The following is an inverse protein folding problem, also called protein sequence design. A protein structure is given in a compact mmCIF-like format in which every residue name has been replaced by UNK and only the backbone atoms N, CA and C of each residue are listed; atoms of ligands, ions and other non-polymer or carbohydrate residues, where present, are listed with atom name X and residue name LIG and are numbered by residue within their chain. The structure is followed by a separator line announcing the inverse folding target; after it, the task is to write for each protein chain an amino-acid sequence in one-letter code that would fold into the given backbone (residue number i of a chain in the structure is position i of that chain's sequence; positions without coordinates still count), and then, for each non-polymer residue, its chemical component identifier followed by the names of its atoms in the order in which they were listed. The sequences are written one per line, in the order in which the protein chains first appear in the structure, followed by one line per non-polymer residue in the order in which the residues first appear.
data_IF_405620467882
#
_entry.id   IF_405620467882
#
_cell.length_a   1.000
_cell.length_b   1.000
_cell.length_c   1.000
_cell.angle_alpha   90.00
_cell.angle_beta   90.00
_cell.angle_gamma   90.00
#
_symmetry.space_group_name_H-M   'P 1'
#
loop_
_entity.id
_entity.type
_entity.pdbx_description
1 polymer ?
#
# COMPACT_ATOMS: atom_id res chain seq x y z
N UNK A 1 -61.78 49.01 11.66
CA UNK A 1 -60.70 47.94 12.35
C UNK A 1 -60.16 46.87 11.18
N UNK A 2 -60.57 46.28 10.30
CA UNK A 2 -60.11 45.34 9.27
C UNK A 2 -58.70 45.81 8.68
N UNK A 3 -58.59 47.01 7.64
CA UNK A 3 -58.08 47.45 7.10
C UNK A 3 -56.69 47.28 7.91
N UNK A 4 -56.34 47.93 9.04
CA UNK A 4 -55.21 48.35 9.88
C UNK A 4 -54.66 46.94 10.00
N UNK A 5 -54.96 45.63 9.84
CA UNK A 5 -54.73 44.35 10.54
C UNK A 5 -54.40 43.53 9.39
N UNK A 6 -54.19 43.95 8.13
CA UNK A 6 -53.82 43.87 6.96
C UNK A 6 -52.18 44.10 6.30
N UNK A 7 -52.29 45.83 6.99
CA UNK A 7 -51.00 46.42 6.97
C UNK A 7 -49.91 45.96 8.26
N UNK A 8 -50.32 45.40 9.25
CA UNK A 8 -49.35 44.90 10.10
C UNK A 8 -48.97 44.02 9.82
N UNK A 9 -49.67 42.59 9.37
CA UNK A 9 -49.60 41.60 9.25
C UNK A 9 -48.32 41.30 7.66
N UNK A 10 -48.66 42.44 6.87
CA UNK A 10 -47.56 42.66 5.66
C UNK A 10 -46.26 42.91 6.25
N UNK A 11 -46.13 44.21 7.10
CA UNK A 11 -44.96 44.74 7.51
C UNK A 11 -44.22 43.63 8.26
N UNK A 12 -44.94 43.15 9.36
CA UNK A 12 -43.87 41.58 9.97
C UNK A 12 -43.79 40.78 9.05
N UNK A 13 -44.39 40.29 7.77
CA UNK A 13 -43.82 39.31 6.74
C UNK A 13 -42.44 40.32 6.02
N UNK A 14 -42.73 41.31 5.77
CA UNK A 14 -41.53 42.05 4.69
C UNK A 14 -40.34 42.18 6.06
N UNK A 15 -40.94 41.95 7.27
CA UNK A 15 -39.11 42.54 8.27
C UNK A 15 -38.61 40.92 8.65
N UNK A 16 -39.55 39.69 8.58
CA UNK A 16 -39.36 38.25 8.82
C UNK A 16 -38.53 37.90 7.44
N UNK A 17 -38.94 38.43 6.22
CA UNK A 17 -38.54 38.12 4.82
C UNK A 17 -36.71 38.82 4.61
N UNK A 18 -36.50 40.17 5.56
CA UNK A 18 -35.28 40.74 4.90
C UNK A 18 -34.20 40.32 5.94
N UNK A 19 -34.99 40.03 7.28
CA UNK A 19 -34.14 38.81 8.44
C UNK A 19 -33.61 37.71 8.39
N UNK A 20 -34.49 37.08 7.06
CA UNK A 20 -33.86 35.45 6.54
C UNK A 20 -32.71 36.04 5.47
N UNK A 21 -33.29 37.00 4.65
CA UNK A 21 -32.23 37.45 3.62
C UNK A 21 -30.93 38.15 4.16
N UNK A 22 -30.80 38.59 5.30
CA UNK A 22 -30.03 39.50 6.36
C UNK A 22 -28.98 38.27 6.55
N UNK A 23 -29.59 37.08 7.52
CA UNK A 23 -28.81 35.90 8.12
C UNK A 23 -28.25 34.81 7.20
N UNK A 24 -28.74 34.53 5.62
CA UNK A 24 -28.47 34.36 4.41
C UNK A 24 -26.87 34.74 3.49
N UNK A 25 -27.23 36.22 4.17
CA UNK A 25 -25.86 37.05 3.37
C UNK A 25 -25.13 36.64 4.52
N UNK A 26 -24.92 36.50 5.64
CA UNK A 26 -23.78 36.33 6.64
C UNK A 26 -23.52 34.52 6.35
N UNK A 27 -24.26 34.22 6.24
CA UNK A 27 -24.03 32.46 5.50
C UNK A 27 -23.08 32.10 4.17
N UNK A 28 -23.55 33.33 3.52
CA UNK A 28 -22.28 33.13 1.96
C UNK A 28 -20.86 34.25 2.24
N UNK A 29 -20.79 34.85 3.47
CA UNK A 29 -19.20 35.58 3.72
C UNK A 29 -18.71 34.67 4.39
N UNK A 30 -18.85 33.56 5.22
CA UNK A 30 -18.31 32.44 5.99
C UNK A 30 -17.49 31.22 5.16
N UNK A 31 -17.69 31.54 3.65
CA UNK A 31 -16.59 30.73 2.22
C UNK A 31 -15.12 31.88 2.15
N UNK A 32 -15.11 31.95 3.24
CA UNK A 32 -13.77 32.81 2.71
C UNK A 32 -12.45 32.63 3.98
N UNK A 33 -13.17 31.82 4.80
CA UNK A 33 -11.82 31.26 5.56
C UNK A 33 -11.20 30.07 5.39
N UNK A 34 -10.07 29.78 4.59
CA UNK A 34 -9.24 28.55 4.46
C UNK A 34 -9.20 28.03 5.67
N UNK A 35 -9.69 26.71 5.82
CA UNK A 35 -10.34 25.63 6.44
C UNK A 35 -8.65 25.55 7.98
N UNK A 36 -8.68 26.28 8.92
CA UNK A 36 -7.58 26.56 10.38
C UNK A 36 -7.67 24.57 10.69
N UNK A 37 -6.41 25.21 9.81
CA UNK A 37 -5.64 23.59 10.38
C UNK A 37 -6.07 23.08 11.88
N UNK A 38 -6.33 22.23 12.97
CA UNK A 38 -6.46 21.66 13.86
C UNK A 38 -5.45 21.92 14.53
N UNK A 39 -5.50 22.28 15.85
CA UNK A 39 -3.92 22.51 16.87
C UNK A 39 -4.55 21.45 18.37
N UNK A 40 -4.02 20.48 18.20
CA UNK A 40 -3.94 19.49 19.39
C UNK A 40 -3.40 20.74 20.92
N UNK A 41 -4.73 20.71 21.43
CA UNK A 41 -4.77 21.19 22.55
C UNK A 41 -3.45 21.19 23.83
N UNK A 42 -3.66 19.58 23.63
CA UNK A 42 -2.10 18.98 25.08
C UNK A 42 -0.75 19.35 24.56
N UNK A 43 -0.73 19.63 23.05
CA UNK A 43 1.14 19.84 22.67
C UNK A 43 1.16 21.39 22.12
N UNK A 44 0.00 21.79 21.52
CA UNK A 44 0.16 23.36 20.91
C UNK A 44 0.64 22.97 19.00
N UNK A 45 0.80 21.74 18.72
CA UNK A 45 1.17 21.17 17.38
C UNK A 45 -0.05 21.70 16.99
N UNK A 46 0.29 21.68 15.47
CA UNK A 46 -0.59 21.92 14.15
C UNK A 46 -0.74 20.58 14.10
N UNK A 47 -2.49 19.85 13.90
CA UNK A 47 -2.62 18.46 13.45
C UNK A 47 -2.36 18.60 11.66
N UNK A 48 -1.61 17.58 11.07
CA UNK A 48 -1.52 17.27 9.97
C UNK A 48 -2.41 15.70 10.06
N UNK A 49 -3.16 16.04 8.83
CA UNK A 49 -3.85 14.61 8.53
C UNK A 49 -3.47 14.16 7.70
N UNK A 50 -3.45 12.66 7.58
CA UNK A 50 -3.18 11.61 6.55
C UNK A 50 -4.22 10.79 6.55
N UNK A 51 -4.60 10.62 5.75
CA UNK A 51 -5.24 9.42 5.08
C UNK A 51 -4.61 7.94 4.67
N UNK A 52 -5.31 7.10 5.61
CA UNK A 52 -4.68 5.64 5.07
C UNK A 52 -5.47 4.94 4.41
N UNK A 53 -5.36 4.26 3.59
CA UNK A 53 -6.63 2.94 2.94
C UNK A 53 -6.07 1.90 2.93
N UNK A 54 -7.03 0.97 3.35
CA UNK A 54 -6.70 -0.61 2.58
C UNK A 54 -7.35 -1.88 3.14
N UNK A 55 -6.68 -2.84 2.81
CA UNK A 55 -7.44 -3.90 3.76
C UNK A 55 -7.62 -4.00 5.34
N UNK A 56 -8.49 -4.00 6.21
CA UNK A 56 -8.36 -4.45 6.55
C UNK A 56 -9.16 -5.99 7.86
N UNK A 57 -10.18 -5.81 7.02
CA UNK A 57 -11.40 -7.00 7.34
C UNK A 57 -10.92 -7.82 5.34
N UNK A 58 -12.17 -8.87 5.88
CA UNK A 58 -11.53 -10.02 4.66
C UNK A 58 -10.46 -10.80 4.33
N UNK A 59 -10.08 -11.36 3.67
CA UNK A 59 -9.40 -12.26 3.23
C UNK A 59 -7.96 -12.21 3.01
N UNK A 60 -8.17 -10.75 2.49
CA UNK A 60 -6.52 -9.89 2.11
C UNK A 60 -6.20 -9.29 3.21
N UNK A 61 -6.82 -9.31 4.12
CA UNK A 61 -7.00 -8.36 5.35
C UNK A 61 -5.14 -7.89 6.47
N UNK A 62 -4.72 -9.17 5.77
CA UNK A 62 -3.21 -8.88 6.43
C UNK A 62 -2.57 -8.12 5.85
N UNK A 63 -2.58 -7.56 4.81
CA UNK A 63 -1.85 -6.47 3.92
C UNK A 63 -2.34 -5.13 4.52
N UNK A 64 -3.56 -4.41 4.47
CA UNK A 64 -3.65 -3.80 5.22
C UNK A 64 -3.96 -3.61 6.63
N UNK A 65 -3.76 -4.54 7.43
CA UNK A 65 -3.38 -4.48 8.80
C UNK A 65 -1.84 -4.50 9.14
N UNK A 66 -1.19 -4.30 8.07
CA UNK A 66 0.51 -4.61 8.10
C UNK A 66 0.90 -3.11 7.93
N UNK A 67 0.06 -2.51 6.97
CA UNK A 67 0.47 -1.65 6.26
C UNK A 67 0.21 -0.43 7.24
N UNK A 68 -0.74 -0.36 8.19
CA UNK A 68 -1.80 0.21 9.09
C UNK A 68 -0.81 0.30 10.37
N UNK A 69 -0.46 -0.38 10.35
CA UNK A 69 -0.03 -1.04 12.20
C UNK A 69 1.74 -0.48 12.10
N UNK A 70 2.46 -0.41 10.49
CA UNK A 70 3.58 0.03 10.38
C UNK A 70 3.67 1.60 10.32
N UNK A 71 2.62 2.32 9.78
CA UNK A 71 2.60 3.45 9.58
C UNK A 71 2.09 4.24 10.89
N UNK A 72 0.99 3.73 12.18
CA UNK A 72 0.52 3.97 13.26
C UNK A 72 2.07 3.78 14.13
N UNK A 73 2.76 2.90 13.93
CA UNK A 73 4.08 2.83 14.75
C UNK A 73 5.15 4.31 14.08
N UNK A 74 5.25 4.52 13.28
CA UNK A 74 6.18 5.95 12.73
C UNK A 74 5.75 6.99 13.18
N UNK A 75 4.31 6.86 13.18
CA UNK A 75 3.37 8.22 13.41
C UNK A 75 3.37 8.46 14.84
N UNK A 76 3.48 7.83 15.83
CA UNK A 76 3.73 7.39 17.24
C UNK A 76 5.03 8.02 17.83
N UNK A 77 6.09 7.54 16.74
CA UNK A 77 7.43 7.95 17.06
C UNK A 77 7.68 8.95 16.57
N UNK A 78 7.33 9.58 15.58
CA UNK A 78 7.30 11.12 15.27
C UNK A 78 7.18 12.23 16.06
N UNK A 79 5.36 11.28 16.77
CA UNK A 79 5.00 12.30 17.31
C UNK A 79 5.27 12.62 19.05
N UNK A 80 6.20 11.84 19.17
CA UNK A 80 6.92 10.99 20.36
C UNK A 80 8.01 11.97 20.56
N UNK A 81 8.54 11.92 19.10
CA UNK A 81 9.93 12.99 18.87
C UNK A 81 9.19 14.39 18.91
N UNK A 82 8.26 15.29 19.04
CA UNK A 82 8.25 16.42 19.01
C UNK A 82 7.38 16.75 17.63
N UNK A 83 7.20 15.87 16.75
CA UNK A 83 6.66 15.91 15.82
C UNK A 83 7.72 16.53 14.52
N UNK A 84 6.75 17.24 13.28
CA UNK A 84 8.12 17.94 12.23
C UNK A 84 7.44 19.26 11.92
N UNK A 85 8.61 19.91 12.20
CA UNK A 85 8.35 21.21 11.77
C UNK A 85 6.97 22.12 12.58
N UNK A 86 6.13 21.65 13.40
CA UNK A 86 5.79 22.15 14.49
C UNK A 86 4.15 21.11 13.53
N UNK A 87 4.44 20.08 12.89
CA UNK A 87 3.39 19.47 12.70
C UNK A 87 3.33 17.87 14.02
N UNK A 88 2.35 17.65 14.23
CA UNK A 88 1.86 16.52 14.84
C UNK A 88 1.17 15.36 13.74
N UNK A 89 1.70 14.16 13.13
CA UNK A 89 0.78 13.69 12.23
C UNK A 89 -0.60 13.05 13.14
N UNK A 90 -1.73 12.47 12.33
CA UNK A 90 -2.87 11.88 12.81
C UNK A 90 -3.17 11.09 11.82
N UNK A 91 -3.14 9.59 11.98
CA UNK A 91 -3.54 8.95 10.76
C UNK A 91 -4.78 8.61 11.15
N UNK A 92 -5.51 8.35 9.87
CA UNK A 92 -6.76 7.64 9.70
C UNK A 92 -6.72 6.73 8.78
N UNK A 93 -7.34 5.64 8.94
CA UNK A 93 -7.11 4.15 8.20
C UNK A 93 -8.47 3.98 7.94
N UNK A 94 -9.06 3.89 6.85
CA UNK A 94 -10.44 3.49 6.32
C UNK A 94 -10.31 1.81 5.95
N UNK A 95 -10.98 0.64 6.30
CA UNK A 95 -11.18 0.00 5.46
C UNK A 95 -11.41 -0.40 3.96
N UNK A 96 -10.78 -1.05 2.79
CA UNK A 96 -11.68 -0.77 1.71
C UNK A 96 -11.96 -2.34 1.37
N UNK A 97 -11.83 -2.73 2.38
CA UNK A 97 -12.22 -4.77 2.25
C UNK A 97 -11.34 -5.22 0.84
N UNK A 98 -10.39 -4.42 0.35
CA UNK A 98 -9.68 -5.00 -0.84
C UNK A 98 -10.66 -4.44 -2.41
N UNK A 99 -11.95 -3.49 -2.13
CA UNK A 99 -12.34 -3.49 -3.07
C UNK A 99 -12.02 -1.68 -3.59
N UNK A 100 -12.33 -1.74 -4.69
CA UNK A 100 -11.67 -0.40 -5.04
C UNK A 100 -12.56 0.90 -5.22
N UNK A 101 -14.32 0.73 -5.20
CA UNK A 101 -15.17 1.55 -5.15
C UNK A 101 -15.19 1.79 -3.73
N UNK A 102 -15.12 0.84 -2.79
CA UNK A 102 -14.75 1.03 -0.97
C UNK A 102 -13.80 1.86 -0.83
N UNK A 103 -12.42 1.81 -1.71
CA UNK A 103 -11.39 2.62 -1.25
C UNK A 103 -11.51 3.96 -2.16
N UNK A 104 -12.44 4.32 -3.08
CA UNK A 104 -12.60 5.42 -3.19
C UNK A 104 -13.19 6.22 -2.55
N UNK A 105 -14.75 5.80 -2.11
CA UNK A 105 -16.01 6.46 -1.20
C UNK A 105 -14.77 6.30 -0.04
N UNK A 106 -13.61 5.71 0.63
CA UNK A 106 -13.14 6.44 1.68
C UNK A 106 -11.76 7.13 1.74
N UNK A 107 -11.13 7.63 0.38
CA UNK A 107 -10.77 8.76 -0.15
C UNK A 107 -11.69 10.02 -0.02
N UNK A 108 -12.89 9.73 -0.29
CA UNK A 108 -13.78 10.93 -0.51
C UNK A 108 -14.38 11.11 0.82
N UNK A 109 -14.37 10.34 1.29
CA UNK A 109 -14.85 10.70 3.02
C UNK A 109 -13.22 11.37 3.66
N UNK A 110 -12.07 11.01 3.45
CA UNK A 110 -10.89 11.40 3.75
C UNK A 110 -10.93 12.75 3.60
N UNK A 111 -11.02 13.01 2.48
CA UNK A 111 -11.18 14.30 1.58
C UNK A 111 -12.24 15.35 2.42
N UNK A 112 -13.75 14.86 2.64
CA UNK A 112 -14.39 15.95 3.72
C UNK A 112 -14.10 15.87 4.75
N UNK A 113 -13.48 15.56 5.46
CA UNK A 113 -12.58 15.11 6.47
C UNK A 113 -11.37 15.92 7.01
N UNK A 114 -11.05 16.79 5.89
CA UNK A 114 -9.60 17.82 5.76
C UNK A 114 -8.47 17.08 5.87
N UNK A 115 -8.31 15.83 5.03
CA UNK A 115 -7.28 14.92 4.48
C UNK A 115 -5.90 15.76 3.72
N UNK A 116 -4.76 16.02 3.98
CA UNK A 116 -3.81 16.54 3.44
C UNK A 116 -2.08 15.88 2.56
N UNK A 117 -2.81 14.79 3.22
CA UNK A 117 -1.86 13.46 2.39
C UNK A 117 -2.68 12.48 2.52
N UNK A 118 -2.73 11.79 1.11
CA UNK A 118 -2.93 10.13 0.89
C UNK A 118 -1.97 9.07 1.45
N UNK A 119 -2.07 8.08 2.51
CA UNK A 119 -1.29 6.96 2.29
C UNK A 119 -2.25 6.15 1.61
N UNK A 120 -2.14 5.89 0.38
CA UNK A 120 -2.56 4.48 -0.12
C UNK A 120 -3.27 4.58 -1.27
N UNK A 121 -3.77 3.58 -1.68
CA UNK A 121 -4.46 2.63 -0.97
C UNK A 121 -3.26 1.39 -1.19
N UNK A 122 -3.61 0.45 -0.44
CA UNK A 122 -2.78 -0.77 -0.40
C UNK A 122 -2.16 -1.34 -1.76
N UNK A 123 -3.30 -2.41 -2.49
CA UNK A 123 -3.82 -2.67 -3.42
C UNK A 123 -3.74 -2.04 -4.65
N UNK A 124 -3.30 -2.69 -5.94
CA UNK A 124 -2.93 -1.98 -7.34
C UNK A 124 -4.09 -1.67 -7.93
N UNK A 125 -5.23 -2.12 -7.75
CA UNK A 125 -6.65 -1.98 -8.49
C UNK A 125 -7.19 -0.66 -7.50
N UNK A 126 -6.97 -0.81 -6.49
CA UNK A 126 -7.81 0.04 -4.89
C UNK A 126 -7.17 1.30 -5.70
N UNK A 127 -5.25 1.35 -5.98
CA UNK A 127 -4.76 2.51 -5.46
C UNK A 127 -5.12 3.17 -6.95
N UNK A 128 -4.95 2.56 -8.40
CA UNK A 128 -5.47 3.13 -9.69
C UNK A 128 -6.87 3.70 -9.43
N UNK A 129 -7.67 2.80 -8.88
CA UNK A 129 -9.20 3.76 -8.70
C UNK A 129 -8.72 5.00 -8.17
N UNK A 130 -8.13 5.38 -6.64
CA UNK A 130 -8.10 6.35 -5.87
C UNK A 130 -7.49 7.35 -6.95
N UNK A 131 -6.28 7.08 -7.29
CA UNK A 131 -5.47 7.80 -8.25
C UNK A 131 -6.46 8.68 -9.04
N UNK A 132 -7.10 8.08 -9.52
CA UNK A 132 -7.70 8.49 -11.07
C UNK A 132 -8.80 9.52 -10.28
N UNK A 133 -9.51 8.82 -9.35
CA UNK A 133 -10.34 9.68 -8.57
C UNK A 133 -9.85 11.51 -7.78
N UNK A 134 -8.18 11.07 -7.63
CA UNK A 134 -8.09 12.38 -7.00
C UNK A 134 -7.24 12.98 -7.85
N UNK A 135 -7.46 12.98 -9.36
CA UNK A 135 -6.33 13.37 -10.01
C UNK A 135 -6.97 15.01 -9.64
N UNK A 136 -8.00 15.62 -9.96
CA UNK A 136 -8.44 17.04 -9.37
C UNK A 136 -7.83 17.74 -8.16
N UNK A 137 -7.43 16.73 -7.08
CA UNK A 137 -7.30 17.40 -5.82
C UNK A 137 -5.83 17.98 -5.74
N UNK A 138 -5.01 17.53 -6.70
CA UNK A 138 -3.47 17.99 -6.29
C UNK A 138 -2.97 17.94 -4.68
N UNK A 139 -3.28 16.78 -4.12
CA UNK A 139 -2.15 16.45 -3.18
C UNK A 139 -1.69 15.66 -3.24
N UNK A 140 -0.89 15.13 -2.26
CA UNK A 140 0.24 13.71 -2.58
C UNK A 140 -0.73 12.74 -2.23
N UNK A 141 -0.15 11.08 -3.10
CA UNK A 141 -0.88 10.32 -3.12
C UNK A 141 0.64 9.16 -3.01
N UNK A 142 1.06 8.48 -1.91
CA UNK A 142 2.36 7.80 -1.71
C UNK A 142 1.37 6.55 -1.14
N UNK A 143 0.99 5.56 -2.02
CA UNK A 143 1.00 4.63 -1.96
C UNK A 143 2.45 3.47 -0.96
N UNK A 144 1.77 2.54 -0.21
CA UNK A 144 2.98 1.85 0.69
C UNK A 144 3.47 0.57 -0.53
N UNK A 145 2.53 -0.23 -1.09
CA UNK A 145 2.89 -1.18 -1.72
C UNK A 145 1.82 -1.64 -2.82
N UNK A 146 1.17 -0.35 -3.66
CA UNK A 146 0.39 -0.91 -4.96
C UNK A 146 1.86 -0.88 -6.13
N UNK A 147 2.09 -2.08 -6.34
CA UNK A 147 2.87 -2.42 -7.20
C UNK A 147 3.00 -2.03 -8.63
N UNK A 148 2.09 -2.33 -9.45
CA UNK A 148 1.49 -1.86 -10.65
C UNK A 148 1.67 -1.14 -11.25
N UNK A 149 2.30 -0.69 -12.48
CA UNK A 149 2.11 0.20 -13.13
C UNK A 149 0.93 1.25 -12.95
N UNK A 150 -0.15 0.60 -13.52
CA UNK A 150 -0.88 1.53 -13.41
C UNK A 150 -1.43 2.63 -12.33
N UNK A 151 -1.37 1.42 -11.35
CA UNK A 151 -1.06 2.28 -9.87
C UNK A 151 -1.10 3.58 -9.35
N UNK A 152 -0.10 4.15 -10.35
CA UNK A 152 -0.07 5.89 -9.91
C UNK A 152 0.45 6.55 -11.47
N UNK A 153 0.00 5.47 -12.72
CA UNK A 153 -0.25 6.18 -13.77
C UNK A 153 -1.17 7.54 -13.79
N UNK A 154 -0.60 8.66 -14.75
CA UNK A 154 -1.47 9.34 -15.09
C UNK A 154 -1.61 11.04 -14.26
N UNK A 155 -0.68 10.75 -13.05
CA UNK A 155 -0.96 11.79 -12.08
C UNK A 155 0.06 11.84 -11.27
N UNK A 156 0.67 13.35 -11.82
CA UNK A 156 2.07 13.79 -11.17
C UNK A 156 2.32 14.31 -10.07
N UNK A 157 0.84 13.98 -8.65
CA UNK A 157 0.93 13.87 -7.72
C UNK A 157 1.03 12.60 -6.98
N UNK A 158 1.03 11.15 -7.75
CA UNK A 158 1.19 9.84 -7.26
C UNK A 158 2.50 9.40 -6.82
N UNK A 159 2.93 8.70 -6.16
CA UNK A 159 4.01 8.11 -5.85
C UNK A 159 4.30 6.77 -5.29
N UNK A 160 4.92 6.18 -5.05
CA UNK A 160 4.70 4.68 -4.37
C UNK A 160 6.47 4.58 -4.00
N UNK A 161 6.21 3.86 -2.35
CA UNK A 161 7.50 3.64 -1.54
C UNK A 161 7.61 1.71 -2.12
N UNK A 162 6.62 1.06 -2.45
CA UNK A 162 7.23 -0.62 -2.90
C UNK A 162 8.37 -0.32 -3.97
N UNK A 163 8.78 -1.87 -4.04
CA UNK A 163 8.78 -2.16 -5.53
C UNK A 163 8.04 -2.25 -7.12
N UNK A 164 8.24 -2.16 -8.04
CA UNK A 164 7.08 -2.18 -8.83
C UNK A 164 7.57 -3.56 -9.68
N UNK A 165 6.15 -3.48 -9.97
CA UNK A 165 5.75 -5.20 -11.17
C UNK A 165 6.96 -5.50 -11.89
N UNK A 166 7.33 -4.12 -12.66
CA UNK A 166 8.73 -4.62 -13.96
C UNK A 166 9.91 -4.83 -13.17
N UNK A 167 9.86 -4.40 -12.27
CA UNK A 167 11.36 -4.56 -11.32
C UNK A 167 11.14 -5.98 -10.63
N UNK A 168 10.02 -6.51 -10.53
CA UNK A 168 10.03 -7.45 -9.33
C UNK A 168 10.10 -8.85 -10.54
N UNK A 169 9.18 -8.77 -11.60
CA UNK A 169 8.88 -10.21 -12.39
C UNK A 169 10.35 -10.04 -13.43
N UNK A 170 11.45 -9.33 -13.44
CA UNK A 170 12.28 -8.71 -13.90
C UNK A 170 13.50 -8.92 -13.01
N UNK A 171 13.67 -8.83 -11.68
CA UNK A 171 14.21 -9.30 -10.64
C UNK A 171 14.37 -11.10 -9.99
N UNK A 172 12.86 -11.17 -10.59
CA UNK A 172 12.48 -12.74 -10.36
C UNK A 172 13.17 -14.01 -11.45
N UNK A 173 12.82 -13.10 -12.68
CA UNK A 173 13.60 -14.39 -13.66
C UNK A 173 15.10 -14.25 -13.59
N UNK A 174 15.49 -12.93 -13.32
CA UNK A 174 17.32 -13.34 -13.15
C UNK A 174 17.94 -13.53 -12.20
N UNK A 175 16.85 -13.42 -10.70
CA UNK A 175 17.45 -13.95 -9.89
C UNK A 175 17.68 -15.95 -9.86
N UNK A 176 16.07 -16.54 -11.01
CA UNK A 176 16.25 -17.87 -11.13
C UNK A 176 17.52 -18.18 -11.96
N UNK A 177 17.83 -17.44 -12.96
CA UNK A 177 18.74 -17.68 -14.23
C UNK A 177 20.07 -17.93 -12.90
N UNK A 178 20.60 -16.50 -12.22
CA UNK A 178 21.87 -16.47 -11.94
C UNK A 178 22.02 -18.01 -10.39
N UNK A 179 21.13 -18.00 -10.00
CA UNK A 179 21.33 -19.19 -9.18
C UNK A 179 20.29 -20.58 -9.66
N UNK A 180 20.24 -20.79 -11.35
CA UNK A 180 20.59 -21.82 -11.78
C UNK A 180 19.20 -23.08 -10.85
N UNK A 181 18.10 -21.81 -10.38
CA UNK A 181 17.28 -22.66 -9.74
C UNK A 181 16.54 -23.49 -10.81
N UNK A 182 16.44 -23.18 -11.63
CA UNK A 182 15.18 -24.04 -12.78
C UNK A 182 15.66 -23.81 -14.24
N UNK A 183 14.95 -24.14 -15.05
CA UNK A 183 15.28 -23.87 -16.64
C UNK A 183 13.89 -23.91 -17.52
N UNK A 184 12.52 -25.18 -16.69
CA UNK A 184 11.78 -25.01 -16.69
C UNK A 184 10.93 -24.25 -15.80
N UNK A 185 9.81 -23.51 -16.08
CA UNK A 185 9.01 -22.83 -14.61
C UNK A 185 7.43 -23.11 -15.27
N UNK A 186 6.51 -23.46 -14.55
CA UNK A 186 5.22 -23.22 -14.12
C UNK A 186 4.99 -22.01 -14.03
N UNK A 187 3.72 -21.81 -14.36
CA UNK A 187 3.52 -20.25 -13.68
C UNK A 187 1.77 -20.66 -13.29
N UNK A 188 1.41 -19.87 -12.14
CA UNK A 188 -0.01 -19.79 -11.36
C UNK A 188 -0.46 -18.28 -11.18
N UNK A 189 -1.37 -17.74 -11.67
CA UNK A 189 -1.43 -16.43 -11.25
C UNK A 189 -2.92 -16.37 -11.46
N UNK A 190 -3.70 -15.53 -10.40
CA UNK A 190 -5.28 -14.64 -10.90
C UNK A 190 -5.21 -13.52 -12.32
N UNK A 191 -5.58 -14.27 -12.88
CA UNK A 191 -6.21 -13.19 -14.30
C UNK A 191 -6.96 -12.13 -14.18
N UNK A 192 -7.63 -11.99 -12.72
CA UNK A 192 -8.25 -10.78 -12.88
C UNK A 192 -7.78 -9.78 -11.98
N UNK A 193 -6.79 -10.02 -11.80
CA UNK A 193 -5.98 -9.12 -10.26
C UNK A 193 -4.69 -7.96 -11.34
N UNK A 194 -4.69 -6.94 -11.47
CA UNK A 194 -3.65 -6.28 -12.12
C UNK A 194 -2.07 -6.57 -11.10
N UNK A 195 -1.91 -6.31 -10.06
CA UNK A 195 -0.91 -7.15 -9.65
C UNK A 195 0.01 -8.44 -10.29
N UNK A 196 -1.08 -9.12 -10.63
CA UNK A 196 -1.03 -10.16 -10.85
C UNK A 196 -0.29 -10.51 -12.16
N UNK A 197 -0.92 -9.78 -13.22
CA UNK A 197 -0.53 -9.45 -14.54
C UNK A 197 0.17 -8.49 -14.51
N UNK A 198 0.66 -7.86 -14.43
CA UNK A 198 1.90 -6.98 -13.90
C UNK A 198 3.27 -7.72 -14.11
N UNK A 199 3.04 -8.51 -12.80
CA UNK A 199 4.29 -9.54 -12.33
C UNK A 199 4.62 -10.32 -13.67
N UNK A 200 3.54 -11.08 -13.81
CA UNK A 200 3.51 -12.35 -15.36
C UNK A 200 3.75 -11.86 -16.17
N UNK A 201 3.58 -10.75 -17.21
CA UNK A 201 3.88 -9.63 -17.91
C UNK A 201 5.59 -9.94 -17.89
N UNK A 202 5.68 -9.28 -16.95
CA UNK A 202 7.58 -8.57 -17.23
C UNK A 202 8.01 -9.84 -16.89
N UNK A 203 7.76 -10.87 -15.97
CA UNK A 203 8.59 -12.15 -15.57
C UNK A 203 8.54 -13.24 -16.79
N UNK A 204 7.09 -13.08 -17.91
CA UNK A 204 7.58 -13.84 -19.33
C UNK A 204 8.56 -13.14 -19.86
N UNK A 205 8.32 -11.53 -19.83
CA UNK A 205 9.13 -11.33 -21.28
C UNK A 205 10.26 -11.22 -20.25
N UNK A 206 11.08 -11.11 -19.60
CA UNK A 206 12.47 -11.37 -19.28
C UNK A 206 12.71 -13.00 -19.06
N UNK A 207 11.97 -13.87 -18.63
CA UNK A 207 12.18 -15.69 -19.27
C UNK A 207 12.31 -15.76 -20.56
N UNK A 208 11.56 -15.42 -21.78
CA UNK A 208 11.95 -14.88 -22.92
C UNK A 208 13.85 -14.86 -23.22
N UNK A 209 13.90 -13.53 -22.73
CA UNK A 209 15.41 -12.94 -22.63
C UNK A 209 16.86 -13.46 -22.32
N UNK A 210 16.26 -14.47 -21.46
CA UNK A 210 17.09 -15.32 -20.87
C UNK A 210 17.18 -16.73 -21.03
N UNK A 211 16.40 -17.00 -21.59
CA UNK A 211 16.01 -18.61 -22.06
C UNK A 211 15.83 -19.78 -21.11
N UNK A 212 14.79 -18.89 -20.26
CA UNK A 212 14.00 -19.62 -19.00
C UNK A 212 12.92 -20.25 -20.19
N UNK A 213 12.40 -21.75 -20.07
CA UNK A 213 11.52 -21.84 -21.12
C UNK A 213 10.08 -21.84 -19.73
N UNK A 214 8.56 -21.37 -20.47
CA UNK A 214 7.28 -21.43 -19.32
C UNK A 214 6.97 -22.42 -20.14
N UNK A 215 7.10 -23.93 -19.31
CA UNK A 215 5.91 -25.10 -20.24
C UNK A 215 4.91 -25.19 -19.62
N UNK A 216 4.22 -24.13 -18.99
CA UNK A 216 2.45 -24.20 -18.74
C UNK A 216 2.39 -22.87 -17.79
N UNK A 217 1.29 -21.94 -17.95
CA UNK A 217 0.65 -21.15 -17.47
C UNK A 217 -0.91 -21.22 -17.30
N UNK A 218 -0.62 -21.62 -15.66
CA UNK A 218 -2.39 -21.53 -15.20
C UNK A 218 -3.05 -20.54 -14.83
N UNK A 219 -3.93 -20.29 -14.64
CA UNK A 219 -4.72 -19.15 -14.15
C UNK A 219 -6.16 -19.34 -13.31
N UNK A 220 -6.54 -18.36 -12.37
CA UNK A 220 -7.50 -18.59 -11.62
C UNK A 220 -8.11 -17.00 -11.78
N UNK A 221 -9.61 -16.70 -10.87
CA UNK A 221 -9.90 -15.75 -10.88
C UNK A 221 -10.81 -16.09 -9.14
N UNK A 222 -10.77 -14.46 -8.22
CA UNK A 222 -11.44 -14.58 -7.78
C UNK A 222 -12.54 -15.61 -7.19
N UNK A 223 -13.43 -15.41 -8.25
CA UNK A 223 -14.45 -16.52 -7.97
C UNK A 223 -14.19 -18.31 -8.37
N UNK A 224 -12.66 -18.24 -8.64
CA UNK A 224 -12.21 -20.10 -8.56
C UNK A 224 -11.73 -19.64 -7.88
N UNK A 225 -10.92 -19.43 -7.28
CA UNK A 225 -10.00 -19.55 -6.06
C UNK A 225 -10.49 -20.59 -4.80
N UNK A 226 -10.86 -21.40 -4.98
CA UNK A 226 -11.17 -22.18 -4.11
C UNK A 226 -11.00 -23.95 -4.37
N UNK A 227 -11.02 -24.14 -5.75
CA UNK A 227 -10.71 -25.65 -6.01
C UNK A 227 -9.38 -24.90 -7.18
N UNK A 228 -8.06 -25.78 -6.44
CA UNK A 228 -6.73 -25.25 -7.77
C UNK A 228 -6.58 -27.05 -8.49
N UNK A 229 -7.96 -28.24 -7.93
CA UNK A 229 -7.57 -29.48 -8.55
C UNK A 229 -6.55 -29.60 -10.37
N UNK A 230 -7.25 -28.79 -10.83
CA UNK A 230 -7.04 -29.02 -12.17
C UNK A 230 -5.75 -28.12 -12.67
N UNK A 231 -5.36 -27.23 -11.91
CA UNK A 231 -4.39 -26.14 -12.17
C UNK A 231 -2.94 -26.97 -12.02
N UNK A 232 -3.08 -27.44 -10.59
CA UNK A 232 -2.18 -28.47 -9.67
C UNK A 232 -2.19 -29.78 -10.59
N UNK A 233 -3.06 -30.41 -11.14
CA UNK A 233 -2.60 -31.80 -12.00
C UNK A 233 -1.56 -31.34 -13.21
N UNK A 234 -2.12 -30.32 -14.29
CA UNK A 234 -1.50 -29.35 -15.03
C UNK A 234 0.07 -28.73 -14.78
N UNK A 235 0.14 -29.18 -13.72
CA UNK A 235 1.33 -28.28 -13.46
C UNK A 235 2.28 -29.31 -12.96
N UNK A 236 1.64 -30.40 -12.50
CA UNK A 236 2.49 -31.32 -12.16
C UNK A 236 3.07 -32.31 -13.46
N UNK A 237 2.29 -32.70 -14.58
CA UNK A 237 2.42 -33.14 -15.56
C UNK A 237 3.30 -32.19 -16.74
N UNK A 238 3.34 -31.12 -16.30
CA UNK A 238 4.31 -30.46 -17.27
C UNK A 238 5.69 -30.33 -17.65
N UNK A 239 6.92 -31.08 -16.44
CA UNK A 239 7.72 -31.05 -16.28
C UNK A 239 8.31 -29.93 -16.02
N UNK A 240 7.95 -28.94 -15.45
CA UNK A 240 8.35 -27.91 -14.71
C UNK A 240 9.59 -28.19 -13.35
N UNK A 241 10.30 -27.75 -13.42
CA UNK A 241 11.39 -27.84 -12.04
C UNK A 241 11.32 -26.75 -10.76
N UNK A 242 10.58 -25.45 -11.20
CA UNK A 242 9.52 -24.17 -10.69
C UNK A 242 8.80 -23.95 -10.79
N UNK A 243 7.80 -23.45 -9.55
CA UNK A 243 6.35 -22.88 -9.72
C UNK A 243 6.72 -21.58 -9.47
N UNK A 244 6.51 -20.04 -10.44
CA UNK A 244 6.43 -19.15 -10.36
C UNK A 244 5.15 -19.01 -9.90
N UNK A 245 4.90 -17.97 -8.62
CA UNK A 245 3.07 -17.83 -7.85
C UNK A 245 3.53 -16.26 -7.82
N UNK A 246 2.82 -15.53 -8.97
CA UNK A 246 3.06 -14.06 -8.69
C UNK A 246 1.46 -13.75 -8.23
N UNK A 247 1.06 -14.08 -6.96
CA UNK A 247 -0.10 -14.25 -5.99
C UNK A 247 0.05 -13.61 -4.83
N UNK A 248 -1.31 -13.30 -4.19
CA UNK A 248 -1.08 -13.44 -2.60
C UNK A 248 -1.14 -14.28 -1.64
N UNK A 249 -0.82 -14.05 -0.90
CA UNK A 249 -0.72 -15.47 0.38
C UNK A 249 -1.94 -16.06 0.60
N UNK A 250 -3.03 -15.65 0.93
CA UNK A 250 -3.87 -16.59 0.75
C UNK A 250 -4.27 -17.64 -0.10
N UNK A 251 -3.78 -16.87 -1.38
CA UNK A 251 -4.56 -18.17 -2.85
C UNK A 251 -3.55 -18.94 -2.86
N UNK A 252 -2.30 -18.65 -2.43
CA UNK A 252 -0.95 -19.16 -2.36
C UNK A 252 -1.19 -20.38 -1.17
N UNK A 253 -1.17 -20.14 -0.02
CA UNK A 253 -2.05 -21.00 1.06
C UNK A 253 -2.54 -22.06 1.06
N UNK A 254 -3.82 -21.99 -0.11
CA UNK A 254 -5.13 -23.10 -0.54
C UNK A 254 -4.03 -23.67 -1.82
N UNK A 255 -3.56 -23.25 -2.50
CA UNK A 255 -2.40 -23.70 -3.61
C UNK A 255 -1.53 -24.90 -3.11
N UNK A 256 -1.18 -24.20 -2.12
CA UNK A 256 0.17 -25.31 -1.91
C UNK A 256 -0.46 -26.04 -0.42
N UNK A 257 -1.79 -25.96 0.20
CA UNK A 257 -1.86 -27.15 1.18
C UNK A 257 -2.93 -28.42 0.21
N UNK A 258 -3.49 -27.85 -1.29
CA UNK A 258 -3.90 -28.67 -1.84
C UNK A 258 -2.79 -29.48 -2.72
N UNK A 259 -2.26 -29.06 -3.21
CA UNK A 259 -0.55 -29.40 -4.08
C UNK A 259 -0.10 -30.74 -2.58
N UNK A 260 0.42 -30.08 -1.40
CA UNK A 260 1.08 -31.40 -0.58
C UNK A 260 -0.19 -32.39 -0.45
N UNK A 261 -1.33 -32.33 -0.14
CA UNK A 261 -2.31 -33.64 -0.07
C UNK A 261 -2.14 -34.51 -1.40
N UNK A 262 -1.43 -34.52 -2.64
CA UNK A 262 -1.72 -35.29 -3.78
C UNK A 262 0.19 -35.01 -4.11
N UNK A 263 1.48 -34.65 -3.55
CA UNK A 263 2.36 -34.13 -3.43
C UNK A 263 2.87 -33.68 -4.70
N UNK A 264 1.76 -33.16 -5.31
CA UNK A 264 1.80 -32.91 -6.74
C UNK A 264 2.95 -31.80 -6.97
N UNK A 265 3.99 -31.03 -5.72
CA UNK A 265 4.63 -29.90 -6.08
C UNK A 265 6.40 -30.58 -5.56
N UNK A 266 6.15 -32.00 -4.80
CA UNK A 266 7.21 -32.50 -4.61
C UNK A 266 8.00 -32.43 -5.44
N UNK A 267 9.79 -31.74 -5.08
CA UNK A 267 10.67 -31.79 -5.70
C UNK A 267 11.00 -30.27 -6.85
N UNK A 268 9.76 -29.55 -6.61
CA UNK A 268 9.71 -28.35 -7.39
C UNK A 268 9.83 -27.20 -6.17
N UNK A 269 10.71 -26.05 -7.11
CA UNK A 269 10.60 -25.34 -6.10
C UNK A 269 9.63 -24.13 -6.59
N UNK A 270 9.11 -23.99 -5.18
CA UNK A 270 7.76 -22.67 -5.71
C UNK A 270 8.41 -21.10 -5.00
N UNK A 271 8.10 -20.22 -5.67
CA UNK A 271 8.76 -18.83 -6.18
C UNK A 271 8.09 -17.59 -6.27
N UNK A 272 8.03 -16.56 -5.47
CA UNK A 272 6.93 -15.67 -5.81
C UNK A 272 7.87 -14.33 -5.27
N UNK A 273 6.40 -13.25 -5.68
CA UNK A 273 7.35 -11.76 -5.32
C UNK A 273 6.47 -11.41 -4.12
N UNK A 274 6.87 -10.26 -3.55
CA UNK A 274 6.36 -9.43 -2.38
C UNK A 274 4.72 -9.75 -1.97
N UNK A 275 4.02 -10.18 -2.78
CA UNK A 275 2.38 -11.03 -1.99
C UNK A 275 2.69 -12.23 -1.50
N UNK A 276 3.55 -12.78 -1.76
CA UNK A 276 4.06 -13.72 -0.78
C UNK A 276 4.41 -13.62 0.79
N UNK A 277 4.73 -12.47 1.04
CA UNK A 277 5.17 -12.02 2.01
C UNK A 277 4.00 -12.22 3.13
N UNK A 278 4.02 -12.68 4.58
CA UNK A 278 2.92 -13.02 5.24
C UNK A 278 2.14 -14.53 4.96
N UNK A 279 2.74 -15.49 4.31
CA UNK A 279 2.27 -16.51 3.67
C UNK A 279 1.97 -17.46 4.90
N UNK A 280 3.14 -17.74 6.21
CA UNK A 280 3.11 -18.14 7.41
C UNK A 280 1.84 -17.90 8.52
N UNK A 281 1.19 -16.61 7.85
CA UNK A 281 -0.10 -16.35 8.65
C UNK A 281 -1.44 -16.66 7.99
N UNK A 282 -1.37 -17.43 6.72
CA UNK A 282 -2.49 -17.65 6.34
C UNK A 282 -2.62 -19.82 5.97
N UNK A 283 -1.21 -19.56 6.44
CA UNK A 283 -1.41 -21.93 5.86
C UNK A 283 -1.55 -21.71 7.00
N UNK A 284 -2.05 -22.89 7.24
CA UNK A 284 -3.08 -23.82 8.50
C UNK A 284 -1.95 -24.88 9.05
N UNK A 285 -0.97 -25.27 8.37
CA UNK A 285 -0.01 -26.19 8.17
C UNK A 285 1.93 -25.48 7.64
N UNK A 286 2.45 -24.70 8.96
CA UNK A 286 3.29 -24.37 7.99
C UNK A 286 4.22 -25.42 7.30
N UNK A 287 4.35 -26.60 7.51
CA UNK A 287 5.54 -27.77 6.08
C UNK A 287 4.55 -27.43 5.07
N UNK A 288 3.62 -26.93 4.93
CA UNK A 288 3.09 -27.07 3.40
C UNK A 288 3.91 -25.82 2.57
N UNK A 289 4.99 -24.98 3.73
CA UNK A 289 5.44 -23.61 2.79
C UNK A 289 6.63 -23.42 2.80
N UNK A 290 7.25 -24.38 3.38
CA UNK A 290 8.57 -25.25 3.58
C UNK A 290 9.51 -24.95 2.64
N UNK A 291 10.62 -24.27 1.97
CA UNK A 291 11.34 -24.03 0.75
C UNK A 291 10.83 -23.02 -0.14
N UNK A 292 9.59 -22.70 0.28
CA UNK A 292 9.01 -21.34 -0.27
C UNK A 292 9.64 -20.31 -0.62
N UNK A 293 10.27 -19.91 -1.59
CA UNK A 293 10.89 -18.55 -1.69
C UNK A 293 10.30 -17.66 -2.64
N UNK A 294 10.94 -16.33 -2.29
CA UNK A 294 9.81 -14.73 -2.76
C UNK A 294 11.24 -13.70 -2.44
N UNK A 295 10.71 -12.73 -3.36
CA UNK A 295 11.67 -11.65 -3.54
C UNK A 295 10.54 -10.36 -3.04
N UNK A 296 12.00 -9.94 -1.93
CA UNK A 296 10.84 -8.88 -1.57
C UNK A 296 12.14 -7.72 -1.00
N UNK A 297 12.15 -6.25 -0.65
CA UNK A 297 12.88 -5.22 -0.49
C UNK A 297 13.37 -5.40 0.82
N UNK A 298 12.35 -6.35 1.98
CA UNK A 298 12.61 -6.06 3.50
C UNK A 298 12.75 -7.61 4.01
N UNK A 299 13.65 -7.50 4.81
CA UNK A 299 14.36 -8.72 6.02
C UNK A 299 14.49 -8.81 7.48
N UNK A 300 13.30 -9.26 8.00
CA UNK A 300 13.43 -8.81 9.13
C UNK A 300 14.24 -9.49 10.28
N UNK A 301 15.11 -10.54 9.76
CA UNK A 301 16.26 -10.68 10.28
C UNK A 301 17.20 -10.34 9.57
N UNK A 302 17.35 -8.52 8.95
CA UNK A 302 18.64 -8.43 8.39
C UNK A 302 19.23 -8.02 9.63
N UNK A 303 20.81 -7.93 9.34
CA UNK A 303 21.63 -7.26 10.67
C UNK A 303 21.89 -5.47 10.69
N UNK A 304 21.34 -5.19 9.76
CA UNK A 304 21.09 -3.48 9.65
C UNK A 304 20.47 -2.83 11.00
N UNK A 305 20.52 -1.96 11.61
CA UNK A 305 20.67 -0.66 12.51
C UNK A 305 19.11 -0.61 12.67
N UNK A 306 19.05 0.16 11.48
CA UNK A 306 17.65 0.54 11.61
C UNK A 306 16.64 -0.42 11.21
N UNK A 307 16.65 -1.77 10.67
CA UNK A 307 16.20 -2.42 10.79
C UNK A 307 15.75 -3.38 11.92
N UNK A 308 17.20 -3.70 12.61
CA UNK A 308 16.53 -4.40 14.26
C UNK A 308 16.05 -3.63 15.02
N UNK A 309 16.07 -2.09 15.09
CA UNK A 309 15.08 -0.87 16.08
C UNK A 309 13.71 -1.04 15.55
N UNK A 310 13.26 -1.12 14.47
CA UNK A 310 12.09 -1.13 13.67
C UNK A 310 11.17 -2.46 14.05
N UNK A 311 12.43 -3.86 13.92
CA UNK A 311 11.63 -4.94 14.15
C UNK A 311 11.20 -5.04 15.68
N UNK A 312 11.97 -4.76 16.94
CA UNK A 312 11.97 -4.76 17.84
C UNK A 312 11.01 -4.14 18.32
N UNK A 313 10.94 -2.33 18.45
CA UNK A 313 9.83 -1.57 18.30
C UNK A 313 8.42 -2.29 18.06
N UNK A 314 8.23 -2.62 16.82
CA UNK A 314 7.33 -3.59 16.19
C UNK A 314 6.63 -4.67 17.06
N UNK A 315 7.85 -5.49 17.18
CA UNK A 315 7.34 -6.26 18.35
C UNK A 315 6.57 -6.02 19.54
N UNK A 316 7.51 -5.15 20.37
CA UNK A 316 7.03 -4.57 21.48
C UNK A 316 5.16 -3.93 21.39
N UNK A 317 5.06 -2.90 20.49
CA UNK A 317 3.46 -2.32 19.89
C UNK A 317 2.70 -3.56 19.60
N UNK A 318 3.36 -4.77 18.95
CA UNK A 318 2.29 -5.75 18.60
C UNK A 318 2.11 -7.24 18.76
N UNK A 319 2.78 -7.20 20.34
CA UNK A 319 2.40 -8.45 21.22
C UNK A 319 3.55 -9.47 20.66
N UNK A 320 4.49 -8.72 20.33
CA UNK A 320 5.55 -10.30 19.94
C UNK A 320 5.38 -10.07 18.36
N UNK A 321 4.79 -9.90 17.67
CA UNK A 321 4.43 -10.21 16.14
C UNK A 321 5.81 -9.83 15.46
N UNK A 322 6.66 -10.32 14.39
CA UNK A 322 7.54 -9.87 13.69
C UNK A 322 6.21 -9.21 12.17
N UNK A 323 6.91 -7.98 12.07
CA UNK A 323 6.67 -7.31 10.69
C UNK A 323 7.08 -8.34 9.62
N UNK A 324 5.88 -7.87 8.05
CA UNK A 324 6.06 -8.27 7.63
C UNK A 324 6.86 -7.02 6.11
N UNK A 325 6.76 -6.86 5.22
CA UNK A 325 7.63 -5.82 4.20
C UNK A 325 6.34 -4.94 4.23
N UNK A 326 5.03 -5.26 3.75
CA UNK A 326 3.99 -4.24 3.87
C UNK A 326 3.76 -3.35 5.73
N UNK A 327 4.13 -4.06 6.46
CA UNK A 327 4.28 -2.75 8.04
C UNK A 327 5.36 -2.27 8.08
N UNK A 328 7.06 -2.91 7.07
CA UNK A 328 8.00 -2.07 6.88
C UNK A 328 7.67 -0.82 5.61
N UNK A 329 6.74 -1.50 4.33
CA UNK A 329 6.43 0.01 3.69
C UNK A 329 5.76 1.16 4.30
N UNK A 330 4.78 0.78 5.21
CA UNK A 330 3.85 1.90 5.91
C UNK A 330 4.94 3.10 6.90
N UNK A 331 5.28 1.85 7.31
CA UNK A 331 6.81 2.59 8.42
C UNK A 331 7.51 3.53 7.72
N UNK A 332 8.22 2.96 6.81
CA UNK A 332 8.64 3.94 5.32
C UNK A 332 8.18 5.33 4.61
N UNK A 333 6.86 4.75 4.11
CA UNK A 333 6.16 5.94 3.95
C UNK A 333 5.84 7.15 4.90
N UNK A 334 5.47 7.16 6.08
CA UNK A 334 5.29 8.08 7.17
C UNK A 334 6.59 9.11 6.65
N UNK A 335 7.83 7.76 7.42
CA UNK A 335 9.21 8.73 7.43
C UNK A 335 9.30 9.63 6.14
N UNK A 336 9.13 9.21 4.78
CA UNK A 336 9.16 9.88 3.42
C UNK A 336 8.07 11.08 3.42
N UNK A 337 6.80 11.08 3.95
CA UNK A 337 6.31 12.07 3.84
C UNK A 337 7.08 13.18 5.15
N UNK A 338 7.11 12.56 6.21
CA UNK A 338 8.15 13.65 7.06
C UNK A 338 9.11 14.08 6.64
N UNK A 339 10.15 13.72 5.89
CA UNK A 339 11.34 14.17 4.97
C UNK A 339 10.74 15.39 3.69
N UNK A 340 9.70 14.63 3.18
CA UNK A 340 8.96 15.79 1.82
C UNK A 340 8.91 17.06 2.73
N UNK A 341 7.89 16.89 3.85
CA UNK A 341 7.76 18.17 4.67
C UNK A 341 8.67 19.11 4.84
N UNK A 342 10.34 18.52 5.35
CA UNK A 342 10.84 19.25 5.96
C UNK A 342 11.73 19.91 4.58
N UNK A 343 11.87 18.82 3.84
CA UNK A 343 12.71 19.15 2.22
C UNK A 343 11.92 20.41 1.58
N UNK A 344 10.28 20.73 1.47
CA UNK A 344 9.19 21.23 1.19
C UNK A 344 9.61 22.81 2.37
N UNK A 345 10.40 23.10 2.99
CA UNK A 345 10.14 23.92 4.24
C UNK A 345 8.86 23.85 4.65
N UNK A 346 8.31 23.10 4.09
CA UNK A 346 6.88 23.99 5.04
C UNK A 346 6.57 23.57 7.01
N UNK A 347 6.24 24.10 7.28
CA UNK A 347 5.93 24.11 9.11
C UNK A 347 4.50 24.37 9.18
N UNK A 348 4.43 24.68 10.43
CA UNK A 348 2.69 24.79 11.20
C UNK A 348 2.54 26.71 11.08
N UNK A 349 3.13 27.53 10.43
CA UNK A 349 3.48 28.57 10.41
C UNK A 349 3.34 28.61 9.19
N UNK A 350 3.76 28.18 8.05
CA UNK A 350 4.30 28.39 6.63
C UNK A 350 3.31 26.90 5.96
N UNK A 351 2.26 27.30 5.43
CA UNK A 351 1.21 26.31 4.98
C UNK A 351 1.09 26.17 3.95
N UNK A 352 1.25 27.75 3.10
CA UNK A 352 0.87 27.77 1.82
C UNK A 352 1.56 27.24 0.58
N UNK A 353 0.36 26.89 -0.44
CA UNK A 353 0.53 25.84 -1.32
C UNK A 353 1.57 24.96 -0.64
N UNK A 354 0.71 24.21 0.39
CA UNK A 354 1.46 22.71 1.25
C UNK A 354 0.94 21.36 -0.30
N UNK A 355 0.20 21.45 -0.76
CA UNK A 355 0.37 20.26 -1.49
C UNK A 355 1.25 20.18 -2.91
N UNK A 356 1.00 21.14 -3.31
CA UNK A 356 2.37 21.92 -4.18
C UNK A 356 3.81 21.79 -3.86
N UNK A 357 3.97 22.08 -3.24
CA UNK A 357 5.30 21.82 -1.96
C UNK A 357 6.08 20.79 -1.74
N UNK A 358 4.77 19.90 -1.04
CA UNK A 358 4.85 18.31 -0.67
C UNK A 358 5.23 17.78 -1.40
N UNK A 359 4.85 17.65 -2.78
CA UNK A 359 4.63 16.53 -4.31
C UNK A 359 6.21 17.21 -5.01
N UNK A 360 6.01 18.32 -5.12
CA UNK A 360 7.54 18.83 -5.98
C UNK A 360 8.89 18.79 -4.71
N UNK A 361 8.87 18.20 -3.76
CA UNK A 361 9.76 17.73 -2.49
C UNK A 361 10.23 16.54 -3.00
N UNK A 362 9.43 15.65 -3.37
CA UNK A 362 9.43 13.85 -3.37
C UNK A 362 10.49 13.36 -4.63
N UNK A 363 10.81 14.10 -5.32
CA UNK A 363 11.71 13.91 -6.38
C UNK A 363 13.24 14.80 -5.92
N UNK A 364 13.26 15.21 -4.72
CA UNK A 364 14.25 15.95 -4.27
C UNK A 364 15.22 15.54 -3.26
N UNK A 365 13.73 14.40 -2.48
CA UNK A 365 14.69 13.72 -1.29
C UNK A 365 15.41 12.64 -1.50
N UNK A 366 15.97 12.04 -0.48
CA UNK A 366 16.97 10.60 -0.40
C UNK A 366 16.30 10.07 1.21
N UNK A 367 15.71 9.30 1.17
CA UNK A 367 14.88 8.49 2.35
C UNK A 367 16.00 7.08 2.71
N UNK A 368 16.65 6.77 3.41
CA UNK A 368 16.87 6.05 4.04
C UNK A 368 16.14 5.07 5.51
N UNK A 369 15.20 4.15 4.56
CA UNK A 369 14.05 3.34 4.86
C UNK A 369 14.65 2.65 5.72
N UNK A 370 13.45 1.22 6.28
CA UNK A 370 14.16 0.13 6.33
C UNK A 370 13.75 -1.05 5.77
N UNK A 371 13.07 -0.39 4.29
CA UNK A 371 13.03 -1.29 3.05
C UNK A 371 13.90 -0.70 2.40
N UNK A 372 14.98 -0.01 2.76
CA UNK A 372 16.31 0.32 1.81
C UNK A 372 16.02 2.21 1.93
N UNK A 373 17.37 2.38 1.13
CA UNK A 373 17.42 3.67 0.38
C UNK A 373 16.41 3.65 -0.83
N UNK A 374 15.56 5.37 -0.67
CA UNK A 374 14.88 5.26 -1.47
C UNK A 374 14.88 6.79 -1.80
N UNK A 375 14.98 7.01 -3.66
CA UNK A 375 14.85 8.40 -4.29
C UNK A 375 14.01 8.32 -5.36
N UNK A 376 13.52 9.22 -5.69
CA UNK A 376 11.99 9.38 -6.66
C UNK A 376 12.28 9.87 -7.70
N UNK A 377 12.01 8.97 -9.03
CA UNK A 377 11.64 9.61 -10.35
C UNK A 377 10.09 10.79 -10.33
N UNK A 378 10.37 11.62 -11.67
CA UNK A 378 9.38 12.67 -11.97
C UNK A 378 8.01 11.89 -12.53
N UNK A 379 7.80 10.44 -12.55
CA UNK A 379 6.77 9.44 -12.70
C UNK A 379 6.50 8.92 -11.54
N UNK A 380 6.91 9.16 -10.31
CA UNK A 380 6.17 8.66 -8.80
C UNK A 380 7.47 7.29 -8.45
N UNK A 381 8.51 6.77 -9.42
CA UNK A 381 8.93 5.52 -9.16
C UNK A 381 9.81 5.71 -8.21
N UNK A 382 10.27 4.51 -7.39
CA UNK A 382 11.18 4.91 -6.46
C UNK A 382 12.04 3.29 -7.20
N UNK A 383 13.31 3.42 -6.68
CA UNK A 383 14.27 1.90 -6.90
C UNK A 383 14.17 1.17 -5.72
N UNK A 384 14.33 0.21 -5.33
CA UNK A 384 14.77 -0.55 -4.79
C UNK A 384 15.34 -1.99 -4.97
N UNK A 385 16.31 -2.28 -4.00
CA UNK A 385 17.31 -3.67 -4.14
C UNK A 385 16.19 -4.82 -3.74
N UNK A 386 16.24 -6.06 -4.34
CA UNK A 386 15.24 -7.11 -3.89
C UNK A 386 16.16 -8.57 -2.85
N UNK A 387 15.76 -8.80 -1.96
CA UNK A 387 15.83 -9.54 -1.14
C UNK A 387 15.16 -10.53 -1.30
N UNK A 388 16.43 -12.28 -1.43
CA UNK A 388 15.47 -13.02 -1.25
C UNK A 388 15.14 -13.93 -0.25
N UNK A 389 14.21 -14.01 0.19
CA UNK A 389 13.92 -14.86 1.33
C UNK A 389 13.53 -15.77 1.20
N UNK A 390 13.25 -17.30 2.02
CA UNK A 390 13.01 -18.79 2.22
C UNK A 390 12.25 -18.94 3.58
N UNK A 391 11.23 -19.59 3.00
CA UNK A 391 10.85 -20.27 4.52
C UNK A 391 11.23 -21.57 4.64
N UNK A 392 11.78 -21.23 6.01
CA UNK A 392 12.32 -22.88 7.08
C UNK A 392 12.19 -23.05 7.67
N UNK A 393 11.82 -24.04 8.51
CA UNK A 393 11.51 -24.31 9.84
C UNK A 393 10.52 -23.67 10.48
N UNK A 394 9.48 -23.09 9.71
CA UNK A 394 8.11 -22.44 9.94
C UNK A 394 8.76 -20.87 10.01
N UNK A 395 9.83 -20.79 9.58
CA UNK A 395 10.25 -18.96 9.54
C UNK A 395 10.99 -18.37 8.25
N UNK A 396 10.42 -16.89 7.80
CA UNK A 396 10.61 -16.42 7.08
C UNK A 396 12.33 -16.22 7.10
N UNK A 397 13.22 -16.26 6.06
CA UNK A 397 14.79 -16.00 6.86
C UNK A 397 15.46 -15.40 5.73
N UNK A 398 16.65 -14.88 5.51
CA UNK A 398 17.24 -14.15 4.49
C UNK A 398 17.81 -15.65 3.76
N UNK A 399 17.67 -15.58 2.47
CA UNK A 399 17.97 -16.94 1.43
C UNK A 399 19.99 -16.48 1.14
N UNK A 400 20.81 -17.08 1.77
CA UNK A 400 22.02 -16.90 1.30
C UNK A 400 22.70 -18.35 0.58
N UNK A 401 23.15 -18.39 -0.58
CA UNK A 401 23.43 -19.56 -1.00
C UNK A 401 24.88 -20.06 -0.31
#
# INVERSE_FOLDING_TARGET
MKTINKKVKMFAKAFAAAAIATLMLLACFACGSGAKWPVDSATGLTELYIGGIGPTTGEYSNYGTSVKNGAMLAVSEINAGGGVNGFKFVLNFQDSQGDPQSAVSAYGKQMDDGMKVSLGATFSGETASVVAAAKADKILLLTPSASSVSAIADNDCAFRVCFSDPSQGTASAKYIKDNSLATKVAVIYDSGNDYCNGLYDTFDAECKKLGIEIVTVQTFTESTNTDFSAQISAIKNSGADLIFMPIYAADAAKILTQAAQTKAFDGMVCFGCDGLDGLLTKIADPANAEGVMLLTPFAADSSEENVQKFVAAYKAAYNGETPDQFAADGYDAIYTIAEAIKNAGLSSEDKDDFSARIVAAMTKITVKGVTGTMTWSADGETSKDAKAMVIKDGVAVAFSK
#
